data_IF_192888244937
#
_entry.id   IF_192888244937
#
_cell.length_a   1.000
_cell.length_b   1.000
_cell.length_c   1.000
_cell.angle_alpha   90.00
_cell.angle_beta   90.00
_cell.angle_gamma   90.00
#
_symmetry.space_group_name_H-M   'P 1'
#
loop_
_entity.id
_entity.type
_entity.pdbx_description
1 polymer ?
#
# COMPACT_ATOMS: atom_id res chain seq x y z
N UNK A 1 -7.40 0.87 -15.81
CA UNK A 1 -6.75 1.54 -15.17
C UNK A 1 -5.77 2.44 -16.10
N UNK A 2 -5.73 4.12 -15.82
CA UNK A 2 -5.30 4.94 -16.54
C UNK A 2 -4.00 5.22 -16.21
N UNK A 3 -3.04 5.50 -16.89
CA UNK A 3 -1.55 6.82 -16.85
C UNK A 3 -1.68 7.61 -16.94
N UNK A 4 -1.71 8.38 -15.98
CA UNK A 4 -1.32 10.33 -15.73
C UNK A 4 -0.50 10.62 -15.48
N UNK A 5 0.05 11.81 -15.70
CA UNK A 5 1.30 12.61 -15.29
C UNK A 5 0.99 13.02 -14.21
N UNK A 6 1.73 14.23 -13.39
CA UNK A 6 1.24 14.38 -11.90
C UNK A 6 0.65 15.78 -11.93
N UNK A 7 0.68 16.40 -13.28
CA UNK A 7 0.24 17.63 -13.60
C UNK A 7 -1.41 17.36 -14.29
N UNK A 8 -2.22 15.89 -14.45
CA UNK A 8 -2.98 16.08 -14.71
C UNK A 8 -4.61 16.90 -14.00
N UNK A 9 -5.17 17.77 -15.02
CA UNK A 9 -5.76 18.86 -14.53
C UNK A 9 -7.29 18.35 -14.05
N UNK A 10 -8.00 18.72 -13.05
CA UNK A 10 -8.92 18.01 -12.12
C UNK A 10 -10.20 17.93 -12.50
N UNK A 11 -10.66 18.48 -13.60
CA UNK A 11 -11.79 18.02 -14.29
C UNK A 11 -11.54 16.73 -15.23
N UNK A 12 -10.24 16.48 -15.05
CA UNK A 12 -10.01 15.71 -16.44
C UNK A 12 -9.84 14.22 -14.94
N UNK A 13 -9.73 14.37 -14.08
CA UNK A 13 -9.35 13.36 -12.83
C UNK A 13 -10.66 12.90 -12.43
N UNK A 14 -11.39 14.14 -12.04
CA UNK A 14 -13.09 13.97 -12.12
C UNK A 14 -14.08 13.04 -12.93
N UNK A 15 -13.42 13.18 -14.60
CA UNK A 15 -14.37 12.26 -14.98
C UNK A 15 -13.84 11.02 -15.18
N UNK A 16 -12.11 10.77 -14.86
CA UNK A 16 -11.84 9.32 -14.61
C UNK A 16 -12.38 8.89 -13.42
N UNK A 17 -12.17 9.34 -12.55
CA UNK A 17 -12.80 8.99 -11.04
C UNK A 17 -13.80 8.84 -11.13
N UNK A 18 -14.68 9.23 -11.52
CA UNK A 18 -16.50 8.96 -11.88
C UNK A 18 -16.56 7.54 -12.26
N UNK A 19 -15.46 7.12 -13.02
CA UNK A 19 -15.89 5.47 -13.49
C UNK A 19 -15.23 4.64 -12.80
N UNK A 20 -14.87 4.53 -11.27
CA UNK A 20 -14.39 4.17 -9.96
C UNK A 20 -13.50 3.00 -10.99
N UNK A 21 -12.36 3.56 -11.71
CA UNK A 21 -11.09 2.85 -11.98
C UNK A 21 -9.95 3.66 -11.41
N UNK A 22 -8.82 2.28 -11.19
CA UNK A 22 -7.57 2.90 -10.66
C UNK A 22 -6.89 3.62 -11.44
N UNK A 23 -6.58 4.92 -10.92
CA UNK A 23 -5.23 5.68 -11.49
C UNK A 23 -4.13 5.46 -11.53
N UNK A 24 -2.89 5.35 -12.39
CA UNK A 24 -1.26 5.76 -11.79
C UNK A 24 -1.21 7.07 -12.48
N UNK A 25 -0.58 7.95 -11.33
CA UNK A 25 0.21 9.05 -11.42
C UNK A 25 1.35 8.85 -11.20
N UNK A 26 2.02 9.37 -12.86
CA UNK A 26 3.68 8.99 -12.68
C UNK A 26 4.01 10.87 -12.44
N UNK A 27 5.46 10.60 -12.01
CA UNK A 27 6.38 11.32 -11.95
C UNK A 27 6.02 12.54 -10.88
N UNK A 28 5.44 11.87 -9.48
CA UNK A 28 5.15 13.17 -8.59
C UNK A 28 6.80 13.28 -7.51
N UNK A 29 7.62 12.38 -8.39
CA UNK A 29 9.12 12.61 -7.54
C UNK A 29 9.80 14.07 -7.71
N UNK A 30 9.29 14.76 -8.70
CA UNK A 30 9.89 16.03 -8.31
C UNK A 30 9.38 17.33 -7.37
N UNK A 31 8.20 17.24 -6.99
CA UNK A 31 7.86 17.44 -5.48
C UNK A 31 8.44 17.04 -4.35
N UNK A 32 9.08 16.22 -3.83
CA UNK A 32 9.63 15.58 -3.29
C UNK A 32 10.92 16.33 -2.49
N UNK A 33 10.48 16.94 -1.58
CA UNK A 33 12.05 18.08 -0.95
C UNK A 33 12.59 17.35 0.07
N UNK A 34 12.69 16.05 0.70
CA UNK A 34 12.93 15.07 1.73
C UNK A 34 13.67 13.79 0.74
N UNK A 35 14.40 13.02 1.41
CA UNK A 35 14.49 11.79 0.80
C UNK A 35 14.25 10.97 1.80
N UNK A 36 13.14 9.86 1.31
CA UNK A 36 12.52 9.17 2.14
C UNK A 36 13.42 7.43 2.33
N UNK A 37 14.97 7.63 2.89
CA UNK A 37 15.65 7.02 2.71
C UNK A 37 15.92 5.91 3.80
N UNK A 38 15.98 4.20 3.92
CA UNK A 38 16.20 3.90 4.96
C UNK A 38 17.55 4.26 6.15
N UNK A 39 18.66 5.19 5.93
CA UNK A 39 19.38 5.51 6.46
C UNK A 39 19.09 7.15 6.97
N UNK A 40 17.73 7.53 6.90
CA UNK A 40 17.04 9.01 7.18
C UNK A 40 16.39 7.76 9.19
N UNK A 41 15.49 7.26 8.31
CA UNK A 41 14.84 6.24 9.50
C UNK A 41 15.66 5.93 10.61
N UNK A 42 16.82 5.10 10.41
CA UNK A 42 18.03 5.01 11.27
C UNK A 42 18.39 5.54 11.74
N UNK A 43 18.56 7.07 11.15
CA UNK A 43 19.29 8.26 12.16
C UNK A 43 18.20 8.70 12.47
N UNK A 44 16.68 8.62 12.57
CA UNK A 44 15.92 9.58 13.05
C UNK A 44 14.97 8.52 14.37
N UNK A 45 15.19 7.50 14.13
CA UNK A 45 14.40 6.55 15.27
C UNK A 45 14.80 5.29 15.22
N UNK A 46 16.40 5.10 15.29
CA UNK A 46 17.16 3.61 15.10
C UNK A 46 17.10 2.87 16.09
N UNK A 47 17.41 3.67 17.37
CA UNK A 47 17.52 3.20 19.12
C UNK A 47 15.74 2.74 18.87
N UNK A 48 14.82 2.94 18.75
CA UNK A 48 13.30 2.52 18.95
C UNK A 48 12.92 1.03 18.53
N UNK A 49 12.27 0.32 19.26
CA UNK A 49 11.94 -0.61 18.94
C UNK A 49 10.90 -0.79 18.06
N UNK A 50 10.43 -1.67 17.26
CA UNK A 50 9.21 -1.89 15.47
C UNK A 50 9.12 -3.17 15.82
N UNK A 51 7.94 -3.65 15.26
CA UNK A 51 7.76 -4.89 14.96
C UNK A 51 8.00 -5.45 13.59
N UNK A 52 8.36 -6.68 13.57
CA UNK A 52 8.98 -7.13 12.29
C UNK A 52 8.21 -8.29 11.90
N UNK A 53 7.33 -8.64 11.04
CA UNK A 53 6.67 -9.48 10.49
C UNK A 53 7.42 -10.04 9.50
N UNK A 54 7.48 -11.25 9.72
CA UNK A 54 7.34 -12.65 8.64
C UNK A 54 6.28 -12.56 7.98
N UNK A 55 5.90 -11.82 6.50
CA UNK A 55 4.54 -12.64 5.81
C UNK A 55 4.21 -13.67 5.47
N UNK A 56 5.41 -14.63 5.62
CA UNK A 56 4.55 -16.34 5.13
C UNK A 56 4.40 -16.77 6.05
N UNK A 57 4.53 -16.20 7.35
CA UNK A 57 3.80 -16.98 8.43
C UNK A 57 3.40 -16.12 9.30
N UNK A 58 3.26 -15.28 9.33
CA UNK A 58 2.42 -13.59 10.13
C UNK A 58 3.17 -13.57 11.36
N UNK A 59 4.07 -14.38 11.82
CA UNK A 59 5.12 -13.68 13.02
C UNK A 59 5.26 -13.20 13.07
N UNK A 60 5.38 -11.79 14.19
CA UNK A 60 5.94 -10.45 14.63
C UNK A 60 7.06 -10.96 15.63
N UNK A 61 8.18 -10.29 15.74
CA UNK A 61 9.20 -10.32 16.68
C UNK A 61 9.67 -8.77 16.67
N UNK A 62 9.96 -8.65 17.71
CA UNK A 62 9.99 -7.29 17.90
C UNK A 62 11.68 -7.45 17.33
N UNK A 63 12.27 -6.10 16.94
CA UNK A 63 13.47 -5.51 16.60
C UNK A 63 13.79 -4.10 17.02
N UNK A 64 15.24 -3.63 16.55
CA UNK A 64 15.40 -2.03 16.53
C UNK A 64 14.88 -1.57 15.07
N UNK A 65 14.57 -0.75 15.02
CA UNK A 65 14.39 0.24 13.89
C UNK A 65 15.60 -0.30 12.62
N UNK A 66 17.16 -0.02 13.28
CA UNK A 66 18.17 0.40 12.66
C UNK A 66 18.66 -1.01 12.25
N UNK A 67 18.27 -2.03 13.03
CA UNK A 67 18.44 -3.63 12.58
C UNK A 67 17.59 -3.67 11.23
N UNK A 68 16.39 -3.70 11.16
CA UNK A 68 15.53 -3.79 10.16
C UNK A 68 15.83 -2.82 8.91
N UNK A 69 16.04 -1.97 9.28
CA UNK A 69 16.51 -1.03 7.66
C UNK A 69 17.81 -1.17 7.06
N UNK A 70 18.55 -1.85 8.47
CA UNK A 70 20.18 -2.10 7.83
C UNK A 70 19.99 -3.48 7.03
N UNK A 71 18.78 -3.86 6.90
CA UNK A 71 18.29 -4.94 5.72
C UNK A 71 18.35 -4.62 4.35
N UNK A 72 17.91 -3.18 4.21
CA UNK A 72 17.49 -2.37 3.09
C UNK A 72 18.57 -2.86 2.04
N UNK A 73 18.75 -3.78 0.80
CA UNK A 73 19.30 -4.03 -0.32
C UNK A 73 20.34 -5.17 -0.43
N UNK A 74 20.41 -5.77 0.90
CA UNK A 74 20.66 -6.86 1.55
C UNK A 74 19.60 -8.18 0.83
N UNK A 75 19.83 -8.98 0.08
CA UNK A 75 18.80 -9.81 -0.75
C UNK A 75 19.27 -11.34 -0.21
N UNK A 76 18.18 -12.00 0.62
CA UNK A 76 18.53 -13.54 0.79
C UNK A 76 17.29 -14.32 0.53
N UNK A 77 17.62 -14.93 -0.83
CA UNK A 77 16.72 -15.09 -1.82
C UNK A 77 15.70 -16.58 -1.00
N UNK A 78 16.41 -17.03 0.11
CA UNK A 78 16.11 -18.30 0.64
C UNK A 78 15.02 -17.98 2.19
N UNK A 79 14.80 -16.31 2.67
CA UNK A 79 14.21 -16.25 3.95
C UNK A 79 13.13 -15.38 3.20
N UNK A 80 11.81 -15.50 3.96
CA UNK A 80 10.75 -15.04 3.86
C UNK A 80 10.45 -13.49 3.98
N UNK A 81 9.91 -12.89 3.47
CA UNK A 81 9.33 -10.86 2.67
C UNK A 81 9.44 -10.77 4.38
N UNK A 82 9.86 -9.98 4.91
CA UNK A 82 9.70 -8.64 5.99
C UNK A 82 9.30 -8.15 6.28
N UNK A 83 8.13 -7.24 6.90
CA UNK A 83 8.03 -5.93 6.78
C UNK A 83 7.76 -5.34 8.05
N UNK A 84 7.49 -3.89 8.52
CA UNK A 84 7.51 -3.08 9.33
C UNK A 84 5.97 -3.45 9.61
N UNK A 85 5.61 -3.88 11.06
CA UNK A 85 3.95 -4.17 11.32
C UNK A 85 3.27 -2.38 11.94
N UNK A 86 1.77 -2.05 11.46
CA UNK A 86 2.22 -0.91 12.13
C UNK A 86 2.85 0.16 13.08
N UNK A 87 3.70 0.51 11.80
CA UNK A 87 5.25 1.66 12.10
C UNK A 87 5.02 2.66 11.15
N UNK A 88 5.04 4.12 11.30
CA UNK A 88 4.99 4.20 12.80
C UNK A 88 3.63 3.98 13.31
N UNK A 89 3.19 4.03 14.83
CA UNK A 89 1.88 3.72 15.10
C UNK A 89 0.98 4.86 14.45
N UNK A 90 -0.04 5.16 13.95
CA UNK A 90 -0.79 5.76 13.00
C UNK A 90 -1.14 6.83 13.51
N UNK A 91 -1.70 6.83 14.76
CA UNK A 91 -1.92 7.86 15.65
C UNK A 91 -0.79 9.11 15.77
N UNK A 92 0.26 8.84 15.64
CA UNK A 92 1.44 9.72 15.89
C UNK A 92 2.52 9.79 14.51
N UNK A 93 1.98 9.62 13.73
CA UNK A 93 2.95 10.03 11.88
C UNK A 93 3.20 11.45 12.11
N UNK A 94 2.45 12.18 12.28
CA UNK A 94 2.88 13.56 11.93
C UNK A 94 3.56 13.58 13.64
N UNK A 95 3.33 13.35 14.67
CA UNK A 95 4.37 13.68 15.47
C UNK A 95 5.73 13.14 15.67
N UNK A 96 5.87 11.82 15.06
CA UNK A 96 6.61 11.37 14.88
C UNK A 96 8.03 11.77 14.11
N UNK A 97 7.22 12.30 12.78
CA UNK A 97 7.73 12.77 11.15
C UNK A 97 7.02 14.27 11.04
N UNK A 98 7.32 14.93 11.77
CA UNK A 98 6.50 16.21 10.76
C UNK A 98 6.98 16.75 9.85
N UNK A 99 8.29 16.58 9.27
CA UNK A 99 9.16 16.78 8.88
C UNK A 99 8.39 15.95 7.13
N UNK A 100 8.15 14.81 7.55
CA UNK A 100 8.31 13.79 6.75
C UNK A 100 6.48 13.82 6.38
N UNK A 101 6.27 14.45 7.08
CA UNK A 101 4.46 14.61 7.13
C UNK A 101 4.29 15.97 6.53
N UNK A 102 5.33 17.36 6.33
CA UNK A 102 5.12 17.91 5.43
C UNK A 102 5.33 17.90 4.08
N UNK A 103 6.40 16.84 3.97
CA UNK A 103 6.92 16.74 2.52
C UNK A 103 5.38 15.56 1.46
N UNK A 104 5.46 15.02 2.05
CA UNK A 104 3.93 14.20 2.09
C UNK A 104 2.81 15.05 1.58
N UNK A 105 2.73 15.60 2.60
CA UNK A 105 1.10 16.70 2.03
C UNK A 105 1.34 17.84 1.00
N UNK A 106 2.80 18.05 0.93
CA UNK A 106 3.08 18.77 -0.61
C UNK A 106 3.60 17.76 -1.64
N UNK A 107 3.60 17.03 -1.75
CA UNK A 107 3.89 16.21 -3.29
C UNK A 107 2.50 15.35 -3.34
N UNK A 108 1.52 14.81 -2.40
CA UNK A 108 0.44 14.03 -2.41
C UNK A 108 -0.59 14.35 -3.74
N UNK A 109 -1.00 14.30 -5.11
CA UNK A 109 -1.36 14.20 -5.85
C UNK A 109 -2.88 14.68 -5.76
N UNK A 110 -3.68 15.58 -6.51
CA UNK A 110 -5.25 15.92 -6.24
C UNK A 110 -5.66 16.26 -5.54
N UNK A 111 -4.73 17.33 -4.50
CA UNK A 111 -4.73 17.73 -3.35
C UNK A 111 -6.32 18.18 -2.79
N UNK A 112 -7.08 18.41 -3.64
CA UNK A 112 -8.30 18.93 -3.57
C UNK A 112 -9.45 17.91 -3.06
N UNK A 113 -8.72 15.90 -3.41
CA UNK A 113 -9.30 15.14 -2.78
C UNK A 113 -8.58 14.72 -1.71
N UNK A 114 -6.96 14.63 -1.80
CA UNK A 114 -6.58 13.55 -0.98
C UNK A 114 -6.01 14.20 0.32
N UNK A 115 -6.19 15.59 0.46
CA UNK A 115 -5.50 16.40 1.62
C UNK A 115 -6.77 16.51 2.55
N UNK A 116 -6.41 16.78 3.96
CA UNK A 116 -7.47 17.17 4.93
C UNK A 116 -7.96 18.65 5.04
N UNK A 117 -7.34 19.71 3.81
CA UNK A 117 -7.65 20.54 3.87
C UNK A 117 -8.71 20.89 2.36
N UNK A 118 -8.53 19.93 1.49
CA UNK A 118 -9.02 19.87 -0.15
C UNK A 118 -10.44 19.80 0.11
N UNK A 119 -11.04 20.61 -0.69
CA UNK A 119 -12.33 20.74 -0.51
C UNK A 119 -13.20 20.36 -1.01
N UNK A 120 -13.02 19.20 -1.81
CA UNK A 120 -13.34 18.44 -2.46
C UNK A 120 -13.61 16.75 -1.35
N UNK A 121 -12.36 17.00 -0.31
CA UNK A 121 -12.11 15.49 0.66
C UNK A 121 -13.55 15.74 1.68
N UNK A 122 -14.66 15.15 1.49
CA UNK A 122 -15.62 15.08 2.74
C UNK A 122 -15.37 14.47 3.94
N UNK A 123 -14.01 13.98 3.91
CA UNK A 123 -13.51 13.42 5.15
C UNK A 123 -12.98 14.45 6.45
N UNK A 124 -12.61 15.73 5.20
CA UNK A 124 -12.24 17.29 6.63
C UNK A 124 -13.47 17.77 7.07
N UNK A 125 -14.60 17.49 6.61
CA UNK A 125 -16.08 17.98 6.47
C UNK A 125 -16.52 17.16 7.87
N UNK A 126 -16.61 15.77 7.83
CA UNK A 126 -17.40 15.17 8.79
C UNK A 126 -17.84 15.78 9.80
N UNK A 127 -18.79 15.86 10.91
CA UNK A 127 -19.37 16.25 11.81
C UNK A 127 -18.22 15.17 13.30
N UNK A 128 -18.26 15.95 14.21
CA UNK A 128 -17.27 15.90 15.06
C UNK A 128 -17.63 14.92 16.22
N UNK A 129 -18.97 14.52 16.01
CA UNK A 129 -19.99 13.56 17.12
C UNK A 129 -20.30 11.83 15.83
N UNK A 130 -19.80 11.71 14.81
CA UNK A 130 -19.90 10.91 14.46
C UNK A 130 -18.46 9.90 14.02
N UNK A 131 -19.01 8.69 14.01
CA UNK A 131 -17.76 7.42 13.65
C UNK A 131 -16.98 7.77 12.76
N UNK A 132 -15.89 8.02 11.85
CA UNK A 132 -15.50 8.34 10.87
C UNK A 132 -14.19 7.67 10.92
N UNK A 133 -13.47 7.40 9.65
CA UNK A 133 -12.40 6.35 9.33
C UNK A 133 -10.84 6.74 10.22
N UNK A 134 -9.96 6.05 10.45
CA UNK A 134 -9.08 6.03 10.27
C UNK A 134 -7.88 6.92 9.38
N UNK A 135 -8.23 8.14 9.73
CA UNK A 135 -7.69 9.02 8.10
C UNK A 135 -6.04 9.61 8.77
N UNK A 136 -5.13 9.54 7.99
CA UNK A 136 -4.07 10.16 8.01
C UNK A 136 -2.88 9.12 7.13
N UNK A 137 -1.55 9.51 7.00
CA UNK A 137 -0.39 8.67 6.08
C UNK A 137 -0.27 7.66 6.71
N UNK A 138 0.10 6.46 5.97
CA UNK A 138 0.57 5.07 7.14
C UNK A 138 1.27 4.91 5.62
N UNK A 139 2.71 4.20 6.31
CA UNK A 139 3.57 4.04 6.07
C UNK A 139 3.67 2.37 5.67
N UNK A 140 3.84 1.90 4.79
CA UNK A 140 3.99 0.05 4.06
C UNK A 140 5.26 0.20 4.02
N UNK A 141 6.14 -0.14 4.40
CA UNK A 141 7.74 -1.03 4.47
C UNK A 141 8.03 -1.90 4.30
N UNK A 142 8.49 -3.11 3.70
CA UNK A 142 8.59 -4.23 3.62
C UNK A 142 10.17 -4.85 2.50
N UNK A 143 10.61 -5.97 3.09
CA UNK A 143 11.95 -6.02 2.18
C UNK A 143 11.27 -6.66 0.71
N UNK A 144 12.63 -6.82 -0.04
CA UNK A 144 12.09 -7.61 -1.79
C UNK A 144 11.32 -8.91 -1.78
N UNK A 145 9.90 -8.95 -2.42
CA UNK A 145 9.60 -10.08 -2.09
C UNK A 145 9.95 -11.42 -2.89
N UNK A 146 11.11 -12.29 -3.35
CA UNK A 146 11.27 -13.59 -3.87
C UNK A 146 10.75 -14.65 -3.54
N UNK A 147 10.02 -14.41 -2.68
CA UNK A 147 9.08 -16.13 -2.32
C UNK A 147 7.58 -15.88 -3.29
N UNK A 148 7.51 -14.86 -3.82
CA UNK A 148 5.72 -14.30 -4.30
C UNK A 148 4.81 -14.71 -3.08
N UNK A 149 4.91 -14.34 -1.84
CA UNK A 149 4.23 -14.61 -1.18
C UNK A 149 3.65 -13.16 -1.11
N UNK A 150 3.67 -12.06 -1.31
CA UNK A 150 2.68 -10.59 -0.85
C UNK A 150 3.62 -10.06 -0.01
N UNK A 151 3.87 -9.05 0.09
CA UNK A 151 4.26 -7.49 1.21
C UNK A 151 2.90 -7.88 1.75
N UNK A 152 1.85 -7.19 0.64
CA UNK A 152 0.75 -7.17 1.21
C UNK A 152 -0.65 -7.88 0.73
N UNK A 153 -1.72 -8.23 1.77
CA UNK A 153 -2.41 -9.40 1.28
C UNK A 153 -3.23 -8.94 0.57
N UNK A 154 -4.35 -9.56 -0.03
CA UNK A 154 -5.79 -9.11 -0.48
C UNK A 154 -6.58 -8.84 0.27
N UNK A 155 -7.43 -7.25 0.56
CA UNK A 155 -7.89 -6.82 1.42
C UNK A 155 -9.11 -5.61 0.84
N UNK A 156 -9.82 -4.64 0.80
CA UNK A 156 -10.39 -4.27 0.52
C UNK A 156 -10.27 -2.91 1.93
N UNK A 157 -10.01 -1.36 1.17
CA UNK A 157 -10.10 -0.12 2.40
C UNK A 157 -11.66 0.02 2.00
N UNK A 158 -11.91 1.05 3.25
CA UNK A 158 -13.31 1.44 3.54
C UNK A 158 -13.07 2.79 3.40
N UNK A 159 -12.14 3.11 2.56
CA UNK A 159 -12.00 4.54 2.07
C UNK A 159 -11.38 4.34 0.85
N UNK A 160 -11.37 5.96 0.23
CA UNK A 160 -10.62 6.15 -0.83
C UNK A 160 -8.98 6.24 -0.37
N UNK A 161 -8.10 5.93 -1.14
CA UNK A 161 -6.65 5.84 -0.70
C UNK A 161 -5.60 6.24 -2.15
N UNK A 162 -4.96 6.88 -1.86
CA UNK A 162 -3.41 7.11 -2.52
C UNK A 162 -2.09 6.76 -1.72
N UNK A 163 -1.50 5.89 -2.77
CA UNK A 163 -0.65 4.96 -2.35
C UNK A 163 0.47 5.36 -3.35
N UNK A 164 1.57 6.14 -2.27
CA UNK A 164 2.51 6.45 -3.24
C UNK A 164 4.34 6.03 -3.17
N UNK A 165 5.22 5.44 -3.65
CA UNK A 165 6.17 4.98 -3.88
C UNK A 165 7.17 5.62 -2.89
N UNK A 166 7.81 6.02 -2.37
CA UNK A 166 8.52 6.94 -1.94
C UNK A 166 10.40 6.28 -1.44
N UNK A 167 10.45 5.35 -1.89
CA UNK A 167 11.46 4.59 -2.01
C UNK A 167 11.52 2.95 -2.19
N UNK A 168 12.37 2.46 -3.43
CA UNK A 168 12.62 1.60 -4.10
C UNK A 168 14.12 1.24 -3.86
N UNK A 169 14.25 -0.09 -3.13
CA UNK A 169 15.97 -0.77 -2.85
C UNK A 169 16.41 -0.42 -4.00
N UNK A 170 17.54 -1.28 -4.66
CA UNK A 170 18.49 -1.87 -5.42
C UNK A 170 18.02 -3.49 -5.37
N UNK A 171 17.15 -4.10 -6.56
CA UNK A 171 16.83 -5.24 -6.49
C UNK A 171 18.03 -6.11 -7.03
N UNK A 172 17.91 -7.50 -6.42
CA UNK A 172 18.84 -8.38 -6.82
C UNK A 172 18.22 -8.79 -8.62
N UNK A 173 17.51 -8.91 -9.11
CA UNK A 173 17.32 -9.02 -9.82
C UNK A 173 17.38 -7.89 -11.25
N UNK A 174 17.40 -6.23 -10.76
CA UNK A 174 17.76 -5.40 -11.99
C UNK A 174 16.53 -4.55 -11.65
N UNK A 175 15.42 -5.39 -11.51
CA UNK A 175 13.90 -4.86 -11.33
C UNK A 175 13.60 -4.22 -10.05
N UNK A 176 13.32 -2.87 -9.42
CA UNK A 176 12.56 -2.24 -8.51
C UNK A 176 11.25 -1.95 -8.72
N UNK A 177 10.78 -2.33 -7.25
CA UNK A 177 9.05 -1.63 -7.49
C UNK A 177 8.30 -1.87 -6.40
N UNK A 178 6.95 -2.20 -7.16
CA UNK A 178 5.98 -3.42 -6.31
C UNK A 178 4.82 -3.61 -7.30
N UNK A 179 4.39 -4.65 -7.25
CA UNK A 179 3.52 -5.56 -7.88
C UNK A 179 2.03 -5.33 -7.26
N UNK A 180 1.18 -4.57 -8.11
CA UNK A 180 -0.03 -4.58 -7.60
C UNK A 180 -1.13 -5.28 -8.56
N UNK A 181 -1.88 -6.37 -7.63
CA UNK A 181 -3.16 -6.62 -8.99
C UNK A 181 -4.28 -5.71 -7.88
N UNK A 182 -5.17 -4.98 -8.83
CA UNK A 182 -5.96 -4.52 -7.98
C UNK A 182 -7.50 -4.79 -8.76
N UNK A 183 -7.76 -5.29 -8.40
CA UNK A 183 -10.05 -5.90 -8.79
C UNK A 183 -11.10 -4.78 -8.40
N UNK A 184 -12.10 -4.60 -9.28
CA UNK A 184 -12.96 -4.07 -9.03
C UNK A 184 -13.88 -3.97 -7.81
N UNK A 185 -14.67 -3.11 -7.34
CA UNK A 185 -15.05 -3.30 -6.41
C UNK A 185 -16.69 -4.88 -6.93
N UNK A 186 -16.78 -4.23 -7.53
CA UNK A 186 -17.95 -4.97 -9.09
C UNK A 186 -17.69 -6.60 -8.34
N UNK A 187 -16.43 -6.98 -8.31
CA UNK A 187 -15.78 -8.50 -8.48
C UNK A 187 -16.05 -8.94 -6.83
N UNK A 188 -16.05 -8.45 -5.79
CA UNK A 188 -16.00 -8.41 -4.58
C UNK A 188 -16.79 -9.52 -4.00
N UNK A 189 -17.70 -10.17 -4.48
CA UNK A 189 -18.64 -11.29 -4.18
C UNK A 189 -18.18 -12.47 -5.03
N UNK A 190 -17.72 -12.53 -6.24
CA UNK A 190 -17.64 -13.42 -6.74
C UNK A 190 -15.58 -14.39 -5.84
N UNK A 191 -15.00 -12.74 -5.77
CA UNK A 191 -13.30 -13.22 -5.43
C UNK A 191 -14.08 -14.19 -3.97
N UNK A 192 -15.04 -13.18 -3.09
CA UNK A 192 -15.65 -14.22 -1.77
C UNK A 192 -15.84 -15.72 -1.96
N UNK A 193 -16.33 -15.64 -2.83
CA UNK A 193 -17.22 -17.01 -3.39
C UNK A 193 -15.77 -17.97 -3.73
N UNK A 194 -15.26 -17.53 -4.80
CA UNK A 194 -13.92 -18.18 -5.07
C UNK A 194 -12.51 -18.90 -4.02
N UNK A 195 -12.93 -17.73 -3.09
CA UNK A 195 -12.31 -18.15 -1.90
C UNK A 195 -12.51 -18.87 -0.85
N UNK A 196 -13.63 -19.03 -0.63
CA UNK A 196 -14.65 -20.28 -0.05
C UNK A 196 -14.73 -21.84 -0.47
N UNK A 197 -14.10 -21.58 -1.34
CA UNK A 197 -14.02 -22.80 -2.47
C UNK A 197 -12.61 -23.24 -2.72
N UNK A 198 -11.95 -22.32 -3.01
CA UNK A 198 -10.50 -22.72 -3.09
C UNK A 198 -9.68 -23.11 -2.10
N UNK A 199 -9.55 -22.16 -1.07
CA UNK A 199 -8.85 -22.02 0.23
C UNK A 199 -9.56 -22.94 1.35
N UNK A 200 -10.89 -23.62 1.29
CA UNK A 200 -11.36 -24.43 2.21
C UNK A 200 -11.51 -23.20 3.29
N UNK A 201 -12.07 -22.27 3.16
CA UNK A 201 -12.75 -21.15 3.96
C UNK A 201 -13.52 -21.49 5.16
N UNK A 202 -13.34 -22.12 6.04
CA UNK A 202 -14.71 -22.67 7.44
C UNK A 202 -14.67 -21.56 8.38
N UNK A 203 -14.17 -20.39 8.03
CA UNK A 203 -14.80 -19.58 9.17
C UNK A 203 -16.23 -18.84 8.47
N UNK A 204 -16.88 -17.89 9.59
CA UNK A 204 -17.63 -16.95 9.04
C UNK A 204 -17.04 -15.73 8.55
N UNK A 205 -18.45 -15.40 7.38
CA UNK A 205 -17.56 -13.86 6.81
C UNK A 205 -17.27 -14.16 5.36
N UNK A 206 -16.75 -13.01 4.78
CA UNK A 206 -15.91 -12.77 3.89
C UNK A 206 -14.57 -12.88 4.03
N UNK A 207 -14.02 -14.72 3.04
CA UNK A 207 -12.64 -14.44 3.68
C UNK A 207 -11.68 -12.93 3.32
N UNK A 208 -12.04 -12.10 2.23
CA UNK A 208 -11.22 -10.99 1.98
C UNK A 208 -10.82 -10.26 3.29
N UNK A 209 -11.87 -10.38 4.49
CA UNK A 209 -11.98 -9.16 5.63
C UNK A 209 -10.96 -10.06 6.43
N UNK A 210 -10.57 -11.04 5.90
CA UNK A 210 -8.97 -11.65 7.20
C UNK A 210 -7.87 -11.16 6.59
N UNK A 211 -7.74 -10.69 5.69
CA UNK A 211 -6.47 -9.86 5.06
C UNK A 211 -5.20 -11.47 5.48
N UNK A 212 -5.44 -12.79 5.47
CA UNK A 212 -4.80 -13.84 4.89
C UNK A 212 -4.45 -14.34 3.54
N UNK A 213 -5.29 -13.89 2.47
CA UNK A 213 -5.03 -14.21 1.39
C UNK A 213 -3.76 -13.55 0.32
N UNK A 214 -3.09 -13.81 -0.32
CA UNK A 214 -2.81 -13.65 -1.91
C UNK A 214 -2.48 -14.49 -3.24
N UNK A 215 -2.66 -14.01 -4.20
CA UNK A 215 -3.40 -14.67 -5.26
C UNK A 215 -1.72 -15.08 -6.35
N UNK A 216 -1.94 -15.94 -6.04
CA UNK A 216 -0.70 -16.83 -6.78
C UNK A 216 -1.37 -16.40 -8.67
N UNK A 217 -0.21 -16.45 -9.55
CA UNK A 217 -0.64 -16.82 -11.07
C UNK A 217 -1.63 -17.55 -11.40
N UNK A 218 -1.22 -18.77 -10.30
CA UNK A 218 -2.86 -19.99 -10.96
C UNK A 218 -4.08 -19.77 -10.42
N UNK A 219 -4.31 -18.81 -9.17
CA UNK A 219 -5.24 -17.60 -8.78
C UNK A 219 -6.08 -17.21 -9.45
N UNK A 220 -4.75 -16.05 -10.50
CA UNK A 220 -5.61 -15.31 -11.24
C UNK A 220 -5.83 -15.77 -12.74
N UNK A 221 -5.19 -16.97 -13.32
CA UNK A 221 -5.60 -17.76 -14.25
C UNK A 221 -7.12 -18.35 -13.83
N UNK A 222 -7.40 -19.11 -12.73
CA UNK A 222 -8.23 -19.67 -12.16
C UNK A 222 -9.57 -18.34 -12.27
N UNK A 223 -9.48 -17.30 -12.22
CA UNK A 223 -10.07 -16.22 -12.16
C UNK A 223 -10.44 -15.93 -13.15
N UNK A 224 -9.53 -15.31 -14.39
CA UNK A 224 -9.69 -15.25 -15.70
C UNK A 224 -10.64 -16.36 -16.52
N UNK A 225 -10.33 -17.69 -16.26
CA UNK A 225 -11.05 -18.77 -16.71
C UNK A 225 -12.24 -18.79 -16.53
N UNK A 226 -12.60 -19.17 -15.17
CA UNK A 226 -14.06 -19.46 -14.40
C UNK A 226 -14.84 -18.31 -14.41
N UNK A 227 -14.38 -17.30 -14.31
CA UNK A 227 -15.39 -16.00 -13.75
C UNK A 227 -15.06 -14.71 -14.97
N UNK A 228 -14.29 -14.89 -15.98
CA UNK A 228 -14.05 -13.64 -16.60
C UNK A 228 -13.47 -12.74 -15.66
N UNK A 229 -12.98 -12.79 -14.75
CA UNK A 229 -12.57 -11.37 -13.60
C UNK A 229 -10.98 -11.48 -14.01
N UNK A 230 -10.48 -10.51 -14.38
CA UNK A 230 -8.65 -10.05 -14.36
C UNK A 230 -8.73 -8.41 -13.59
N UNK A 231 -7.63 -9.03 -12.72
CA UNK A 231 -6.96 -7.47 -12.22
C UNK A 231 -6.48 -6.39 -13.43
N UNK A 232 -6.68 -5.00 -12.44
CA UNK A 232 -5.67 -4.28 -13.17
C UNK A 232 -4.33 -4.55 -12.53
N UNK A 233 -3.66 -4.99 -13.07
CA UNK A 233 -1.46 -5.24 -13.12
C UNK A 233 -1.02 -4.01 -13.01
N UNK A 234 -0.63 -3.36 -12.11
CA UNK A 234 0.17 -2.44 -12.04
C UNK A 234 1.57 -2.69 -11.39
N UNK A 235 2.74 -2.31 -11.98
CA UNK A 235 3.76 -2.11 -11.54
C UNK A 235 4.43 -0.35 -11.49
N UNK A 236 4.27 -0.31 -9.55
CA UNK A 236 4.76 0.58 -9.06
C UNK A 236 6.41 1.14 -8.96
N UNK A 237 6.83 2.10 -9.19
CA UNK A 237 7.94 2.19 -9.68
C UNK A 237 7.85 3.63 -8.53
N UNK A 238 9.18 4.12 -8.02
CA UNK A 238 9.83 5.11 -7.35
C UNK A 238 8.90 6.26 -8.36
N UNK A 239 7.99 7.51 -7.31
CA UNK A 239 7.47 8.28 -7.77
C UNK A 239 6.34 8.43 -8.71
#
# INVERSE_FOLDING_TARGET
>A
MIKCSSNLPEEQFMKIWSYGLPLLIVDVWHNFQLSWTPQYFINKQGRKWCMVEDTSSGIGRKAHVADFFSLFGQCDPTKPVKRLKDWPPTAEFKTVFPDLYDDFMAFVPMKDYTMARGSLNLASNFPKNMVYPDLGPKMYIALEDQTKTGSTRLHLDLSDAVNILVHEGQSSTGESGALWHIFSQEDTVLLGELFKNHYSYSGTGNPIHQHTIYLTSSDLDTLKETHSITPYEIIQHYG
#
